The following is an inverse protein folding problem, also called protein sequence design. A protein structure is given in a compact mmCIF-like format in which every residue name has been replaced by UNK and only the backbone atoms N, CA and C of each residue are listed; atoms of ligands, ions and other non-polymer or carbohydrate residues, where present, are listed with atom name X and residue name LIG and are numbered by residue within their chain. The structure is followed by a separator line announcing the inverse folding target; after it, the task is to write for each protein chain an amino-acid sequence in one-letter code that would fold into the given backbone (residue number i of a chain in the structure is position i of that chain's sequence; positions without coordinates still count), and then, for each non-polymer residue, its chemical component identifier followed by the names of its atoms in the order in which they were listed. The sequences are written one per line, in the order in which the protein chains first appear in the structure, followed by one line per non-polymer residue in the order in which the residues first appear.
data_IF_194751397151
#
_entry.id   IF_194751397151
#
_cell.length_a   1.000
_cell.length_b   1.000
_cell.length_c   1.000
_cell.angle_alpha   90.00
_cell.angle_beta   90.00
_cell.angle_gamma   90.00
#
_symmetry.space_group_name_H-M   'P 1'
#
loop_
_entity.id
_entity.type
_entity.pdbx_description
1 polymer ?
#
# COMPACT_ATOMS: atom_id res chain seq x y z
N UNK A 1 -18.47 3.59 -17.20
CA UNK A 1 -19.17 4.52 -16.73
C UNK A 1 -19.36 5.66 -17.29
N UNK A 2 -19.36 6.58 -18.50
CA UNK A 2 -19.21 7.44 -19.07
C UNK A 2 -18.12 8.46 -18.72
N UNK A 3 -16.56 7.33 -18.55
CA UNK A 3 -15.46 8.21 -18.14
C UNK A 3 -15.50 9.13 -16.46
N UNK A 4 -16.44 8.99 -15.49
CA UNK A 4 -16.00 9.33 -14.53
C UNK A 4 -16.26 8.67 -13.21
N UNK A 5 -15.31 7.24 -13.78
CA UNK A 5 -14.72 6.57 -12.56
C UNK A 5 -13.78 7.30 -11.87
N UNK A 6 -13.89 7.21 -10.00
CA UNK A 6 -12.91 7.84 -9.35
C UNK A 6 -12.45 7.23 -8.09
N UNK A 7 -11.49 6.94 -8.19
CA UNK A 7 -10.36 6.59 -7.56
C UNK A 7 -10.81 7.50 -5.97
N UNK A 8 -10.60 6.96 -4.80
CA UNK A 8 -10.28 7.84 -3.92
C UNK A 8 -9.04 7.28 -3.14
N UNK A 9 -8.30 7.96 -2.44
CA UNK A 9 -7.08 7.77 -2.13
C UNK A 9 -6.72 8.20 0.04
N UNK A 10 -5.92 7.34 0.53
CA UNK A 10 -5.80 8.01 1.57
C UNK A 10 -5.05 9.65 1.77
N UNK A 11 -5.45 10.27 2.30
CA UNK A 11 -4.54 11.46 2.53
C UNK A 11 -2.97 11.27 3.10
N UNK A 12 -2.02 12.21 2.63
CA UNK A 12 -0.31 11.58 2.71
C UNK A 12 0.32 10.45 1.85
N UNK A 13 -0.95 9.63 1.02
CA UNK A 13 -0.58 9.02 0.17
C UNK A 13 1.40 8.96 -0.46
N UNK A 14 1.92 8.03 -0.10
CA UNK A 14 2.72 7.77 -1.49
C UNK A 14 2.86 6.17 -2.33
N UNK A 15 2.45 6.57 -3.41
CA UNK A 15 2.80 5.64 -4.34
C UNK A 15 3.19 5.67 -5.66
N UNK A 16 4.10 6.78 -5.66
CA UNK A 16 5.64 7.04 -6.72
C UNK A 16 5.40 7.97 -7.15
N UNK A 17 5.79 8.72 -8.11
CA UNK A 17 6.11 10.22 -8.93
C UNK A 17 5.80 10.02 -10.07
N UNK A 18 4.97 8.74 -11.22
CA UNK A 18 4.21 9.52 -12.31
C UNK A 18 3.21 10.53 -12.03
N UNK A 19 2.83 11.08 -13.08
CA UNK A 19 1.82 12.17 -13.34
C UNK A 19 0.27 11.49 -12.48
N UNK A 20 0.29 10.22 -12.66
CA UNK A 20 -1.20 9.79 -11.91
C UNK A 20 -1.01 9.62 -10.06
N UNK A 21 0.46 9.17 -9.31
CA UNK A 21 0.79 9.57 -8.75
C UNK A 21 0.82 11.36 -7.62
N UNK A 22 1.43 11.97 -8.60
CA UNK A 22 1.10 13.12 -7.85
C UNK A 22 -0.45 13.88 -8.05
N UNK A 23 -1.27 13.46 -8.85
CA UNK A 23 -2.39 13.82 -9.06
C UNK A 23 -3.05 13.37 -7.73
N UNK A 24 -3.15 12.44 -6.81
CA UNK A 24 -3.73 11.86 -5.86
C UNK A 24 -2.68 12.27 -4.44
N UNK A 25 -1.69 13.19 -4.63
CA UNK A 25 -0.29 13.69 -3.75
C UNK A 25 -1.28 14.72 -2.92
N UNK A 26 -1.59 14.51 -1.52
CA UNK A 26 -1.10 15.82 -0.44
C UNK A 26 -0.39 16.42 0.07
N UNK A 27 1.08 15.53 -0.62
CA UNK A 27 2.60 16.49 -0.42
C UNK A 27 2.20 17.16 -1.33
N UNK A 28 2.66 18.51 -1.04
CA UNK A 28 3.13 20.03 -1.85
C UNK A 28 4.35 19.57 -2.30
N UNK A 29 5.44 19.16 -2.20
CA UNK A 29 6.60 18.68 -2.38
C UNK A 29 6.34 17.97 -4.05
N UNK A 30 5.21 16.90 -3.85
CA UNK A 30 5.27 15.98 -4.90
C UNK A 30 4.32 16.78 -5.90
N UNK A 31 3.58 17.85 -6.05
CA UNK A 31 2.68 18.62 -6.91
C UNK A 31 2.94 19.69 -7.20
N UNK A 32 3.63 20.61 -6.13
CA UNK A 32 4.05 22.34 -6.45
C UNK A 32 4.77 22.28 -7.94
N UNK A 33 4.30 23.26 -8.71
CA UNK A 33 4.62 23.95 -9.98
C UNK A 33 4.77 22.40 -10.92
N UNK A 34 4.04 21.46 -10.76
CA UNK A 34 4.26 19.94 -11.78
C UNK A 34 2.65 20.21 -12.09
N UNK A 35 2.39 19.68 -13.21
CA UNK A 35 0.99 19.32 -14.15
C UNK A 35 0.95 19.69 -15.83
N UNK A 36 -0.12 19.72 -15.85
CA UNK A 36 -1.58 19.29 -15.37
C UNK A 36 -1.55 18.03 -14.47
N UNK A 37 -2.26 17.93 -13.41
CA UNK A 37 -2.97 16.34 -12.83
C UNK A 37 -4.51 16.11 -13.83
N UNK A 38 -4.40 14.69 -13.59
CA UNK A 38 -5.11 13.97 -13.64
C UNK A 38 -6.66 14.11 -13.25
N UNK A 39 -7.57 14.21 -13.95
CA UNK A 39 -8.95 14.29 -13.15
C UNK A 39 -9.46 12.65 -12.41
N UNK A 40 -10.27 12.72 -11.77
CA UNK A 40 -10.67 11.41 -11.22
C UNK A 40 -10.23 10.87 -9.78
N UNK A 41 -9.23 11.69 -9.32
CA UNK A 41 -8.25 11.52 -7.96
C UNK A 41 -9.01 12.38 -6.86
N UNK A 42 -9.28 11.62 -6.03
CA UNK A 42 -9.80 12.48 -4.73
C UNK A 42 -9.04 11.93 -3.41
N UNK A 43 -9.21 12.72 -2.55
CA UNK A 43 -8.58 12.26 -1.19
C UNK A 43 -9.55 11.98 0.16
N UNK A 44 -9.35 11.68 1.10
CA UNK A 44 -9.71 11.07 2.27
C UNK A 44 -8.88 11.32 3.53
N UNK A 45 -9.10 11.43 4.74
CA UNK A 45 -8.08 11.44 5.98
C UNK A 45 -7.92 10.03 6.03
N UNK A 46 -6.43 9.93 6.34
CA UNK A 46 -6.67 8.65 6.73
C UNK A 46 -6.62 8.29 8.04
N UNK A 47 -7.08 6.93 8.31
CA UNK A 47 -7.71 6.26 9.69
C UNK A 47 -8.86 6.78 10.32
N UNK A 48 -9.51 7.50 9.41
CA UNK A 48 -11.36 8.22 9.38
C UNK A 48 -12.44 7.33 8.94
N UNK A 49 -12.97 6.46 9.46
CA UNK A 49 -13.94 5.28 9.22
C UNK A 49 -15.12 6.49 8.45
N UNK A 50 -15.29 7.62 9.57
CA UNK A 50 -16.83 8.13 9.15
C UNK A 50 -16.42 9.08 8.21
N UNK A 51 -14.91 9.70 7.98
CA UNK A 51 -14.99 10.24 6.28
C UNK A 51 -15.29 9.50 5.05
N UNK A 52 -14.01 8.45 5.21
CA UNK A 52 -14.54 7.20 4.78
C UNK A 52 -15.95 6.74 3.78
N UNK A 53 -16.59 6.50 4.57
CA UNK A 53 -18.40 6.00 4.53
C UNK A 53 -18.93 7.06 4.23
N UNK A 54 -18.74 8.60 4.63
CA UNK A 54 -19.16 9.71 3.77
C UNK A 54 -18.96 9.61 2.32
N UNK A 55 -17.40 9.97 1.97
CA UNK A 55 -17.10 9.84 0.54
C UNK A 55 -17.70 8.62 -0.39
N UNK A 56 -17.89 7.33 0.15
CA UNK A 56 -18.59 6.58 -0.11
C UNK A 56 -20.26 7.01 -0.62
N UNK A 57 -20.93 7.72 0.58
CA UNK A 57 -22.37 7.42 0.36
C UNK A 57 -22.55 8.97 -1.19
N UNK A 58 -21.75 9.79 -0.61
CA UNK A 58 -21.91 10.78 -1.25
C UNK A 58 -21.11 11.31 -2.95
N UNK A 59 -20.17 10.37 -3.19
CA UNK A 59 -19.72 9.92 -4.64
C UNK A 59 -19.69 8.88 -5.48
N UNK A 60 -20.94 8.68 -6.19
CA UNK A 60 -21.05 6.96 -6.72
C UNK A 60 -20.28 7.25 -7.79
N UNK A 61 -19.43 7.85 -8.06
CA UNK A 61 -18.58 7.26 -9.22
C UNK A 61 -17.13 6.41 -8.65
N UNK A 62 -16.78 6.87 -6.94
CA UNK A 62 -16.11 6.40 -6.41
C UNK A 62 -16.01 4.43 -7.29
N UNK A 63 -15.01 3.87 -7.45
CA UNK A 63 -14.74 2.46 -8.13
C UNK A 63 -13.93 2.01 -7.46
N UNK A 64 -12.96 2.21 -6.31
CA UNK A 64 -11.91 2.17 -5.57
C UNK A 64 -11.30 3.08 -4.66
N UNK A 65 -10.44 1.87 -3.56
CA UNK A 65 -9.99 3.08 -2.68
C UNK A 65 -8.83 2.48 -2.62
N UNK A 66 -7.35 3.45 -2.70
CA UNK A 66 -6.57 2.83 -2.21
C UNK A 66 -5.91 3.63 -1.33
N UNK A 67 -4.98 2.77 -0.31
CA UNK A 67 -3.92 2.83 0.93
C UNK A 67 -2.76 2.18 0.92
N UNK A 68 -2.17 2.83 1.65
CA UNK A 68 -1.15 2.03 2.24
C UNK A 68 -1.66 1.47 3.53
N UNK A 69 -1.37 0.19 4.39
CA UNK A 69 -1.40 -0.63 5.05
C UNK A 69 -1.05 0.05 6.53
N UNK A 70 0.38 0.47 6.19
CA UNK A 70 1.07 1.65 7.31
C UNK A 70 1.95 2.55 6.30
N UNK A 71 0.92 3.78 6.41
CA UNK A 71 1.96 4.84 5.65
C UNK A 71 3.57 5.00 6.26
N UNK A 72 3.99 4.93 5.22
CA UNK A 72 5.87 4.86 5.22
C UNK A 72 6.66 6.23 5.17
N UNK A 73 6.39 6.63 3.94
CA UNK A 73 6.71 8.14 3.89
C UNK A 73 6.21 9.14 4.49
N UNK A 74 4.73 9.01 4.59
CA UNK A 74 4.63 10.29 5.93
C UNK A 74 4.80 10.03 7.40
N UNK A 75 5.75 8.99 7.75
CA UNK A 75 6.19 8.85 8.93
C UNK A 75 5.71 7.75 9.55
N UNK A 76 5.61 6.74 8.96
CA UNK A 76 5.35 5.44 9.68
C UNK A 76 3.53 5.51 10.41
N UNK A 77 3.14 6.00 9.66
CA UNK A 77 1.96 6.35 10.44
C UNK A 77 1.16 4.99 10.25
N UNK A 78 0.82 3.96 11.48
CA UNK A 78 -0.09 3.02 11.91
C UNK A 78 -1.28 3.60 12.23
N UNK A 79 -2.15 2.97 11.62
CA UNK A 79 -3.58 2.80 11.94
C UNK A 79 -4.26 2.53 13.01
N UNK A 80 -5.32 3.05 13.75
CA UNK A 80 -5.74 2.45 14.71
C UNK A 80 -6.29 0.90 14.40
N UNK A 81 -6.16 -0.40 15.25
CA UNK A 81 -6.30 -1.46 15.09
C UNK A 81 -7.91 -1.43 14.96
N UNK A 82 -8.02 -2.63 13.90
CA UNK A 82 -9.94 -2.61 13.13
C UNK A 82 -9.90 -2.00 12.37
N UNK A 83 -9.06 -1.07 12.11
CA UNK A 83 -9.45 -0.04 11.10
C UNK A 83 -9.19 -0.13 9.31
N UNK A 84 -8.45 -1.41 9.01
CA UNK A 84 -8.13 -1.92 7.65
C UNK A 84 -9.14 -2.81 7.36
N UNK A 85 -9.82 -3.80 8.34
CA UNK A 85 -10.87 -4.25 8.65
C UNK A 85 -12.36 -3.27 8.19
N UNK A 86 -12.32 -2.42 9.36
CA UNK A 86 -13.68 -2.00 8.70
C UNK A 86 -13.37 -1.27 7.30
N UNK A 87 -12.60 -0.82 6.66
CA UNK A 87 -12.20 -0.13 5.30
C UNK A 87 -12.57 -1.45 4.53
N UNK A 88 -11.96 -2.80 4.48
CA UNK A 88 -12.65 -3.90 3.32
C UNK A 88 -14.23 -3.88 3.71
N UNK A 89 -14.78 -4.21 5.11
CA UNK A 89 -16.47 -4.43 5.34
C UNK A 89 -17.11 -2.95 4.41
N UNK A 90 -16.68 -1.64 4.78
CA UNK A 90 -17.29 -0.58 3.69
C UNK A 90 -17.05 -1.18 1.85
N UNK A 91 -15.54 -1.32 1.77
CA UNK A 91 -15.50 -1.73 0.43
C UNK A 91 -16.62 -2.61 -0.24
N UNK A 92 -16.62 -3.67 0.77
CA UNK A 92 -17.50 -4.67 0.14
C UNK A 92 -18.95 -4.30 0.05
N UNK A 93 -19.73 -3.32 1.12
CA UNK A 93 -20.88 -2.47 1.11
C UNK A 93 -21.57 -1.94 0.57
N UNK A 94 -20.15 -1.10 -0.19
CA UNK A 94 -20.21 -0.45 -1.06
C UNK A 94 -20.41 -0.70 -2.92
N UNK A 95 -19.73 -1.65 -2.59
CA UNK A 95 -19.18 -2.57 -4.15
C UNK A 95 -17.78 -1.85 -4.83
N UNK A 96 -17.39 -1.29 -4.08
CA UNK A 96 -15.72 -0.14 -4.44
C UNK A 96 -14.45 -1.81 -3.80
N UNK A 97 -13.57 -1.44 -4.85
CA UNK A 97 -12.49 -2.48 -4.80
C UNK A 97 -11.69 -2.12 -3.86
N UNK A 98 -10.97 -2.58 -3.05
CA UNK A 98 -9.86 -2.24 -1.91
C UNK A 98 -8.39 -2.26 -2.71
N UNK A 99 -7.53 -1.34 -2.60
CA UNK A 99 -6.49 -1.42 -3.27
C UNK A 99 -5.61 -1.21 -2.11
N UNK A 100 -4.67 -2.08 -1.49
CA UNK A 100 -3.82 -2.30 -0.72
C UNK A 100 -2.42 -2.26 -1.30
N UNK A 101 -1.83 -0.85 -1.19
CA UNK A 101 -0.32 -0.31 -1.77
C UNK A 101 0.56 -1.55 -0.09
N UNK A 102 1.21 -2.54 -0.42
CA UNK A 102 1.92 -2.91 0.80
C UNK A 102 3.52 -3.20 -0.25
N UNK A 103 3.72 -2.45 -0.61
CA UNK A 103 5.21 -1.79 -1.61
C UNK A 103 6.33 -1.59 -0.56
N UNK A 104 6.09 -1.05 0.49
CA UNK A 104 6.63 -0.84 1.49
C UNK A 104 6.50 -1.91 2.84
N UNK A 105 5.12 -2.07 2.70
CA UNK A 105 4.85 -2.77 4.28
C UNK A 105 4.51 -4.29 3.80
N UNK A 106 5.01 -5.21 2.67
CA UNK A 106 4.88 -6.50 2.73
C UNK A 106 5.98 -7.09 2.24
N UNK A 107 5.90 -8.55 2.30
CA UNK A 107 7.30 -9.82 2.19
C UNK A 107 7.77 -8.91 2.85
N UNK A 108 7.30 -9.66 4.40
CA UNK A 108 7.81 -9.62 6.01
C UNK A 108 8.22 -8.55 6.76
N UNK A 109 8.14 -7.04 5.98
CA UNK A 109 8.67 -6.12 6.39
C UNK A 109 8.33 -5.76 8.26
N UNK A 110 7.03 -5.78 8.26
CA UNK A 110 6.21 -5.24 9.32
C UNK A 110 5.67 -6.77 10.43
N UNK A 111 6.78 -7.68 10.44
CA UNK A 111 6.76 -9.05 10.77
C UNK A 111 5.40 -10.31 10.43
N UNK A 112 4.55 -9.79 9.32
CA UNK A 112 4.25 -10.68 9.11
C UNK A 112 4.28 -10.52 7.41
N UNK A 113 3.68 -12.06 6.58
CA UNK A 113 4.04 -11.38 5.20
C UNK A 113 3.78 -10.56 4.65
N UNK A 114 2.49 -10.10 4.78
CA UNK A 114 1.61 -8.69 4.89
C UNK A 114 0.81 -8.19 5.79
N UNK A 115 1.01 -6.53 6.08
CA UNK A 115 0.47 -5.85 7.21
C UNK A 115 -0.74 -6.21 6.85
N UNK A 116 -1.39 -6.48 6.24
CA UNK A 116 -3.33 -6.62 5.98
C UNK A 116 -3.63 -8.00 6.68
N UNK A 117 -2.83 -9.03 6.81
CA UNK A 117 -2.16 -9.93 7.89
C UNK A 117 -2.95 -10.04 9.00
N UNK A 118 -2.44 -8.78 9.89
CA UNK A 118 -2.40 -8.28 10.97
C UNK A 118 -4.08 -8.62 11.56
N UNK A 119 -5.10 -8.00 10.42
CA UNK A 119 -6.33 -7.85 10.22
C UNK A 119 -7.27 -8.70 10.06
N UNK A 120 -6.74 -9.94 9.52
CA UNK A 120 -7.09 -10.96 8.52
C UNK A 120 -8.08 -10.74 7.28
N UNK A 121 -7.30 -9.26 7.05
CA UNK A 121 -8.06 -8.83 5.46
C UNK A 121 -7.55 -9.46 4.18
N UNK A 122 -8.58 -9.25 3.29
CA UNK A 122 -8.05 -9.33 1.79
C UNK A 122 -8.26 -8.33 0.62
N UNK A 123 -7.07 -7.21 0.54
CA UNK A 123 -7.93 -6.48 -0.50
C UNK A 123 -8.18 -7.33 -1.83
N UNK A 124 -8.80 -6.29 -3.09
CA UNK A 124 -9.28 -6.61 -4.07
C UNK A 124 -8.08 -6.75 -5.42
N UNK A 125 -7.09 -5.92 -5.23
CA UNK A 125 -5.96 -5.68 -6.03
C UNK A 125 -4.76 -5.12 -4.51
N UNK A 126 -3.89 -5.80 -4.85
CA UNK A 126 -2.35 -5.95 -4.14
C UNK A 126 -1.11 -5.36 -5.02
N UNK A 127 -0.50 -4.53 -4.19
CA UNK A 127 0.65 -4.33 -4.81
C UNK A 127 1.94 -4.46 -3.92
N UNK A 128 2.57 -4.66 -4.48
CA UNK A 128 3.81 -5.37 -3.73
C UNK A 128 5.11 -4.94 -5.06
N UNK A 129 6.33 -4.65 -4.23
CA UNK A 129 7.90 -3.98 -4.60
C UNK A 129 8.54 -4.23 -3.78
N UNK A 130 9.89 -3.29 -3.92
CA UNK A 130 10.93 -3.14 -2.94
C UNK A 130 11.66 -4.91 -2.35
N UNK A 131 11.00 -5.25 -1.27
CA UNK A 131 12.05 -6.50 -0.99
C UNK A 131 11.29 -7.71 -2.39
N UNK A 132 10.97 -7.43 -2.81
CA UNK A 132 10.48 -8.41 -4.52
C UNK A 132 11.31 -8.22 -5.05
N UNK A 133 12.43 -7.33 -5.08
CA UNK A 133 13.32 -7.30 -5.55
C UNK A 133 14.96 -8.41 -4.98
N UNK A 134 14.44 -8.16 -4.06
CA UNK A 134 15.92 -8.97 -2.93
C UNK A 134 16.98 -8.04 -3.39
N UNK A 135 17.06 -6.63 -3.50
CA UNK A 135 17.58 -5.38 -3.29
C UNK A 135 19.03 -5.69 -4.73
N UNK A 136 18.16 -6.34 -6.41
CA UNK A 136 19.45 -6.76 -7.00
C UNK A 136 19.25 -6.38 -8.27
N UNK A 137 17.25 -6.31 -8.58
CA UNK A 137 17.14 -6.08 -9.94
C UNK A 137 15.49 -5.88 -9.86
N UNK A 138 14.96 -4.27 -9.95
CA UNK A 138 13.74 -3.88 -9.60
C UNK A 138 12.86 -4.52 -10.53
N UNK A 139 11.86 -4.65 -9.41
CA UNK A 139 10.38 -5.48 -9.58
C UNK A 139 9.53 -5.29 -9.41
N UNK A 140 8.30 -5.31 -9.40
CA UNK A 140 6.98 -4.91 -9.03
C UNK A 140 5.85 -5.86 -9.53
N UNK A 141 5.25 -6.12 -8.81
CA UNK A 141 3.74 -7.20 -8.59
C UNK A 141 2.42 -6.50 -8.39
N UNK A 142 1.43 -6.30 -9.02
CA UNK A 142 -0.03 -6.12 -9.08
C UNK A 142 -0.52 -7.64 -8.96
N UNK A 143 -1.26 -8.00 -8.06
CA UNK A 143 -1.92 -9.17 -8.14
C UNK A 143 -3.63 -8.67 -7.62
N UNK A 144 -4.60 -9.68 -8.18
CA UNK A 144 -6.02 -9.69 -8.00
C UNK A 144 -6.77 -11.35 -8.41
N UNK A 145 -7.73 -11.23 -8.24
CA UNK A 145 -8.55 -12.02 -8.42
C UNK A 145 -8.94 -11.96 -10.26
N UNK A 146 -9.40 -13.44 -10.77
CA UNK A 146 -9.44 -13.25 -12.14
C UNK A 146 -10.85 -12.36 -12.56
N UNK A 147 -11.45 -11.92 -11.88
CA UNK A 147 -12.77 -10.69 -12.26
C UNK A 147 -12.15 -9.61 -12.15
N UNK A 148 -11.11 -8.93 -11.17
CA UNK A 148 -10.78 -7.79 -11.58
C UNK A 148 -9.48 -7.92 -13.03
N UNK A 149 -8.64 -9.03 -12.81
CA UNK A 149 -7.68 -8.80 -13.90
C UNK A 149 -7.54 -8.97 -15.18
N UNK A 150 -9.28 -9.87 -15.75
CA UNK A 150 -9.61 -10.05 -17.25
C UNK A 150 -10.25 -8.83 -17.57
N UNK A 151 -10.16 -7.88 -16.82
CA UNK A 151 -10.44 -6.36 -17.43
C UNK A 151 -8.64 -6.12 -18.32
N UNK A 152 -8.00 -6.69 -18.45
CA UNK A 152 -6.78 -6.62 -19.09
C UNK A 152 -6.57 -7.84 -19.93
N UNK A 153 -7.17 -6.66 -20.99
CA UNK A 153 -6.96 -7.99 -22.18
C UNK A 153 -6.12 -8.40 -23.21
N UNK A 154 -5.46 -9.37 -24.04
CA UNK A 154 -4.16 -8.73 -24.77
C UNK A 154 -4.65 -7.58 -25.75
N UNK A 155 -3.11 -6.89 -25.70
CA UNK A 155 -3.14 -5.27 -26.47
C UNK A 155 -3.66 -4.55 -25.82
N UNK A 156 -4.55 -4.21 -24.72
CA UNK A 156 -4.94 -3.28 -23.84
C UNK A 156 -3.90 -2.46 -23.06
N UNK A 157 -2.52 -3.43 -22.63
CA UNK A 157 -1.80 -3.03 -21.59
C UNK A 157 -0.52 -3.58 -22.27
N UNK A 158 0.55 -3.14 -21.42
CA UNK A 158 1.85 -3.45 -22.08
C UNK A 158 3.26 -2.76 -21.33
N UNK A 159 4.31 -3.68 -21.47
CA UNK A 159 5.43 -3.07 -20.59
C UNK A 159 6.54 -3.76 -22.04
N UNK A 160 7.86 -2.86 -22.13
CA UNK A 160 9.09 -3.48 -22.60
C UNK A 160 9.58 -4.56 -21.49
N UNK A 161 9.96 -4.06 -20.19
CA UNK A 161 10.38 -4.45 -19.30
C UNK A 161 9.85 -5.31 -18.25
N UNK A 162 8.62 -5.27 -18.16
CA UNK A 162 7.48 -6.02 -17.36
C UNK A 162 7.53 -7.90 -17.56
N UNK A 163 7.79 -8.52 -16.43
CA UNK A 163 7.61 -9.77 -16.31
C UNK A 163 9.05 -10.10 -17.19
N UNK A 164 10.30 -9.68 -17.03
CA UNK A 164 11.28 -10.77 -17.89
C UNK A 164 12.03 -11.17 -17.28
N UNK A 165 12.56 -12.84 -17.53
CA UNK A 165 12.55 -13.81 -17.14
C UNK A 165 13.60 -12.96 -16.00
N UNK A 166 14.75 -12.51 -16.14
CA UNK A 166 15.75 -12.40 -15.12
C UNK A 166 15.54 -12.05 -13.70
N UNK A 167 14.28 -10.75 -13.78
CA UNK A 167 13.89 -9.87 -13.00
C UNK A 167 13.02 -10.81 -11.98
N UNK A 168 12.30 -12.14 -12.62
CA UNK A 168 11.12 -12.78 -12.07
C UNK A 168 11.69 -13.73 -11.42
N UNK A 169 12.66 -14.43 -11.93
CA UNK A 169 13.80 -15.32 -10.92
C UNK A 169 14.84 -14.69 -10.06
N UNK A 170 14.78 -13.05 -10.16
CA UNK A 170 15.02 -12.93 -8.85
C UNK A 170 14.19 -12.27 -7.83
N UNK A 171 12.98 -12.49 -8.04
CA UNK A 171 11.65 -11.88 -7.47
C UNK A 171 11.16 -14.01 -6.94
N UNK A 172 11.54 -14.70 -7.40
CA UNK A 172 11.02 -15.99 -7.17
C UNK A 172 11.74 -16.80 -6.01
N UNK A 173 13.31 -16.00 -6.21
CA UNK A 173 14.11 -16.50 -4.97
C UNK A 173 14.28 -15.60 -3.72
N UNK A 174 13.94 -14.58 -3.89
CA UNK A 174 14.10 -13.34 -2.62
C UNK A 174 12.55 -13.76 -2.18
N UNK A 175 11.52 -14.09 -2.84
CA UNK A 175 10.30 -14.49 -1.93
C UNK A 175 10.34 -15.91 -1.08
N UNK A 176 11.64 -16.81 -2.10
CA UNK A 176 11.68 -18.05 -1.46
C UNK A 176 12.05 -18.09 -0.22
N UNK A 177 13.54 -17.26 -0.17
CA UNK A 177 14.65 -16.76 0.88
C UNK A 177 13.25 -16.31 2.32
N UNK A 178 13.01 -15.11 2.01
CA UNK A 178 11.53 -14.82 2.50
C UNK A 178 10.93 -15.95 3.66
N UNK A 179 10.82 -16.40 2.79
CA UNK A 179 9.62 -18.09 3.35
C UNK A 179 10.33 -18.91 4.08
N UNK A 180 11.29 -19.81 3.25
CA UNK A 180 11.68 -20.63 3.53
C UNK A 180 13.00 -20.95 5.21
N UNK A 181 13.25 -18.98 5.20
CA UNK A 181 14.05 -18.93 6.57
C UNK A 181 12.82 -17.99 7.53
N UNK A 182 11.76 -18.00 7.39
CA UNK A 182 10.78 -17.29 8.63
C UNK A 182 11.18 -16.06 8.87
N UNK A 183 11.72 -15.01 7.59
CA UNK A 183 12.13 -13.80 8.13
C UNK A 183 11.23 -12.65 8.48
N UNK A 184 10.09 -12.77 7.75
CA UNK A 184 8.73 -12.08 8.94
C UNK A 184 8.99 -12.35 10.53
N UNK A 185 9.24 -13.33 10.99
CA UNK A 185 9.22 -13.46 12.47
C UNK A 185 10.77 -12.99 12.97
N UNK A 186 11.73 -13.23 12.25
CA UNK A 186 13.16 -12.27 12.38
C UNK A 186 12.69 -10.92 12.63
N UNK A 187 12.18 -10.07 11.79
CA UNK A 187 11.64 -9.16 11.69
C UNK A 187 10.51 -8.21 12.80
N UNK A 188 10.03 -9.13 13.04
CA UNK A 188 9.05 -9.05 14.21
C UNK A 188 9.84 -8.52 15.28
N UNK A 189 10.77 -9.68 15.56
CA UNK A 189 11.51 -10.13 16.92
C UNK A 189 12.67 -9.00 16.88
N UNK A 190 13.30 -8.56 15.99
CA UNK A 190 13.99 -7.98 15.67
C UNK A 190 13.49 -6.25 15.98
N UNK A 191 12.70 -5.99 15.17
CA UNK A 191 12.14 -4.76 15.29
C UNK A 191 11.85 -4.47 17.19
N UNK A 192 10.62 -5.51 17.60
CA UNK A 192 10.63 -5.34 18.79
C UNK A 192 11.56 -5.24 19.75
N UNK A 193 13.01 -5.59 19.53
CA UNK A 193 14.13 -5.66 20.03
C UNK A 193 14.81 -3.95 20.40
N UNK A 194 14.44 -3.70 18.89
CA UNK A 194 15.07 -2.36 18.43
C UNK A 194 14.16 -1.02 19.52
N UNK A 195 12.85 -1.61 19.01
CA UNK A 195 12.03 -0.28 20.00
C UNK A 195 12.04 -0.54 21.18
N UNK A 196 12.45 -1.48 21.87
CA UNK A 196 12.17 -1.90 23.03
C UNK A 196 13.73 -0.85 23.89
N UNK A 197 14.65 -1.28 23.21
CA UNK A 197 16.45 -0.49 23.40
C UNK A 197 16.22 1.39 23.12
N UNK A 198 15.75 1.81 22.44
CA UNK A 198 15.43 2.77 21.78
C UNK A 198 14.50 3.63 22.98
N UNK A 199 13.66 2.85 23.86
CA UNK A 199 12.81 3.14 24.63
C UNK A 199 13.53 3.78 25.67
N UNK A 200 14.64 2.64 25.86
CA UNK A 200 15.60 2.54 27.15
C UNK A 200 15.86 3.65 27.41
N UNK A 201 16.63 4.03 26.55
CA UNK A 201 17.90 5.15 26.13
C UNK A 201 16.99 6.54 25.63
N UNK A 202 15.10 6.71 25.44
CA UNK A 202 14.71 8.06 25.09
C UNK A 202 14.66 8.93 25.94
N UNK A 203 15.48 9.82 24.79
CA UNK A 203 15.79 11.58 25.52
C UNK A 203 14.58 11.84 25.43
N UNK A 204 14.25 13.60 26.50
CA UNK A 204 13.13 13.64 26.72
C UNK A 204 12.30 14.61 25.38
N UNK A 205 13.28 14.79 24.61
CA UNK A 205 13.07 15.92 23.39
C UNK A 205 12.35 14.69 22.65
N UNK A 206 12.40 13.18 22.83
CA UNK A 206 11.79 12.79 21.97
C UNK A 206 9.94 12.54 22.46
N UNK A 207 9.95 12.99 21.33
CA UNK A 207 7.97 13.04 22.20
C UNK A 207 7.41 11.54 21.36
N UNK A 208 7.64 10.37 20.74
CA UNK A 208 7.19 9.33 20.45
C UNK A 208 8.04 8.41 19.49
N UNK A 209 8.36 7.17 19.72
CA UNK A 209 9.08 5.87 18.82
C UNK A 209 8.14 5.13 18.84
N UNK A 210 7.33 4.79 17.32
CA UNK A 210 6.36 3.76 16.91
C UNK A 210 7.15 3.12 15.46
N UNK A 211 6.33 1.92 15.33
CA UNK A 211 6.95 1.13 14.14
C UNK A 211 6.41 -0.48 14.34
N UNK A 212 6.44 -1.05 13.55
CA UNK A 212 5.64 -2.73 13.36
C UNK A 212 6.85 -3.44 12.41
N UNK A 213 7.09 -4.19 12.95
CA UNK A 213 8.22 -5.31 12.26
C UNK A 213 9.52 -4.20 12.32
N UNK A 214 10.64 -4.12 11.56
CA UNK A 214 12.30 -3.67 11.40
C UNK A 214 12.02 -3.10 10.10
#
# INVERSE_FOLDING_TARGET
ENNKATVLFAENNFWGRTISACSSSTDPSCYTNFGPFMDGMITVPYNNIKELELKFKSNKNIVAYMLEPIQGEAGVIIPTFGYLKKVRELCSKYNILMIADEVQTGLGRTGKLLACDYEEIKPDILCLGKALSGGVLPISAVLANDNVMNCITPGTHGSTFGGNPLASEVASASLSVILNNNLSENFFNMGNFFRNELNRVKPNFVKEIRGKGL
#
